data_IF_110167874618
#
_entry.id   IF_110167874618
#
_cell.length_a   1.000
_cell.length_b   1.000
_cell.length_c   1.000
_cell.angle_alpha   90.00
_cell.angle_beta   90.00
_cell.angle_gamma   90.00
#
_symmetry.space_group_name_H-M   'P 1'
#
loop_
_entity.id
_entity.type
_entity.pdbx_description
1 polymer ?
#
# COMPACT_ATOMS: atom_id res chain seq x y z
N UNK A 1 6.40 24.23 -13.06
CA UNK A 1 5.68 24.30 -12.02
C UNK A 1 4.86 23.14 -11.97
N UNK A 2 4.70 21.98 -11.19
CA UNK A 2 3.77 20.36 -11.01
C UNK A 2 2.66 20.69 -10.61
N UNK A 3 2.00 20.85 -11.16
CA UNK A 3 0.56 21.45 -11.36
C UNK A 3 -0.58 21.00 -10.11
N UNK A 4 -1.26 21.26 -9.42
CA UNK A 4 -2.33 20.74 -8.44
C UNK A 4 -3.00 19.75 -8.73
N UNK A 5 -3.29 19.34 -10.36
CA UNK A 5 -3.77 18.14 -10.82
C UNK A 5 -2.70 16.97 -10.99
N UNK A 6 -1.49 17.10 -11.18
CA UNK A 6 -0.54 16.37 -11.04
C UNK A 6 -0.31 16.04 -9.27
N UNK A 7 -0.47 16.56 -8.61
CA UNK A 7 -0.62 16.16 -7.12
C UNK A 7 -1.85 15.09 -7.05
N UNK A 8 -2.69 15.55 -7.24
CA UNK A 8 -3.86 14.54 -6.73
C UNK A 8 -3.79 13.15 -7.45
N UNK A 9 -2.89 13.00 -8.41
CA UNK A 9 -3.10 11.63 -9.18
C UNK A 9 -2.32 10.61 -8.39
N UNK A 10 -1.71 10.89 -7.31
CA UNK A 10 -0.48 10.19 -6.94
C UNK A 10 -0.67 10.11 -5.28
N UNK A 11 -1.82 10.41 -4.87
CA UNK A 11 -2.37 10.29 -3.36
C UNK A 11 -1.64 11.00 -2.23
N UNK A 12 -0.49 11.69 -3.00
CA UNK A 12 -0.12 13.23 -1.73
C UNK A 12 -1.43 13.96 -1.89
N UNK A 13 -1.07 14.44 -0.20
CA UNK A 13 -2.23 15.52 0.29
C UNK A 13 -1.88 16.94 -0.41
N UNK A 14 -2.71 17.28 -1.07
CA UNK A 14 -2.71 18.63 -1.40
C UNK A 14 -2.77 19.33 -0.08
N UNK A 15 -1.47 20.11 0.49
CA UNK A 15 -1.62 20.84 1.40
C UNK A 15 -0.95 22.53 1.16
N UNK A 16 -1.58 23.33 1.44
CA UNK A 16 -1.63 24.76 0.94
C UNK A 16 -0.13 25.93 2.25
N UNK A 17 1.05 25.87 1.44
CA UNK A 17 1.51 27.14 2.15
C UNK A 17 3.12 27.08 1.09
N UNK A 18 3.75 28.39 1.10
CA UNK A 18 4.82 28.52 0.33
C UNK A 18 6.10 27.64 0.25
N UNK A 19 6.37 27.32 1.93
CA UNK A 19 7.37 26.52 2.26
C UNK A 19 7.03 24.66 2.48
N UNK A 20 5.97 24.72 2.85
CA UNK A 20 5.37 22.94 2.59
C UNK A 20 5.99 22.45 1.01
N UNK A 21 4.96 23.36 -0.19
CA UNK A 21 5.07 23.48 -1.67
C UNK A 21 6.53 22.87 -1.58
N UNK A 22 7.94 23.54 -0.86
CA UNK A 22 8.75 23.14 -1.35
C UNK A 22 9.53 21.97 -0.98
N UNK A 23 9.66 21.61 0.09
CA UNK A 23 9.78 20.42 0.58
C UNK A 23 8.96 19.29 0.10
N UNK A 24 7.62 19.06 -0.12
CA UNK A 24 7.06 18.60 -1.37
C UNK A 24 7.49 18.45 -2.46
N UNK A 25 8.20 19.60 -3.03
CA UNK A 25 8.69 19.48 -4.87
C UNK A 25 9.89 18.82 -4.69
N UNK A 26 10.48 18.78 -3.28
CA UNK A 26 11.70 17.96 -3.00
C UNK A 26 12.39 16.69 -3.11
N UNK A 27 11.06 16.30 -2.36
CA UNK A 27 10.74 14.62 -1.92
C UNK A 27 10.07 14.27 -3.10
N UNK A 28 9.21 15.02 -4.32
CA UNK A 28 8.47 14.25 -5.14
C UNK A 28 9.53 14.44 -6.26
N UNK A 29 10.36 15.09 -6.43
CA UNK A 29 11.68 15.13 -7.38
C UNK A 29 12.39 13.87 -7.09
N UNK A 30 12.82 13.65 -5.52
CA UNK A 30 13.55 12.26 -5.57
C UNK A 30 12.41 11.06 -5.70
N UNK A 31 11.48 11.15 -5.66
CA UNK A 31 10.41 9.91 -5.74
C UNK A 31 10.03 9.81 -7.35
N UNK A 32 10.13 10.95 -7.94
CA UNK A 32 9.85 11.06 -9.32
C UNK A 32 10.90 10.19 -10.62
N UNK A 33 12.75 10.29 -9.61
CA UNK A 33 13.61 10.36 -10.16
C UNK A 33 13.95 8.58 -9.78
N UNK A 34 13.75 7.96 -8.71
CA UNK A 34 14.39 7.53 -8.14
C UNK A 34 13.46 6.29 -7.80
N UNK A 35 11.89 6.45 -7.57
CA UNK A 35 10.93 5.25 -6.83
C UNK A 35 10.93 5.07 -5.68
N UNK A 36 10.88 4.08 -5.03
CA UNK A 36 10.66 4.12 -3.69
C UNK A 36 12.23 3.55 -3.05
N UNK A 37 12.54 4.11 -2.36
CA UNK A 37 13.85 3.73 -1.89
C UNK A 37 14.10 4.04 -0.22
N UNK A 38 14.73 4.06 0.07
CA UNK A 38 15.14 4.28 1.76
C UNK A 38 15.35 5.81 1.89
N UNK A 39 16.23 6.29 0.94
CA UNK A 39 16.62 8.40 0.98
C UNK A 39 15.06 8.80 0.87
N UNK A 40 14.27 8.41 0.17
CA UNK A 40 12.82 8.71 -0.31
C UNK A 40 12.26 8.89 1.23
N UNK A 41 12.48 7.95 1.70
CA UNK A 41 11.57 7.32 3.13
C UNK A 41 12.24 8.45 4.21
N UNK A 42 13.56 8.17 4.18
CA UNK A 42 14.12 9.39 5.10
C UNK A 42 13.97 11.22 4.87
N UNK A 43 14.14 11.16 3.46
CA UNK A 43 13.82 12.45 3.12
C UNK A 43 12.10 13.23 3.45
N UNK A 44 11.33 12.07 3.32
CA UNK A 44 10.05 12.40 3.46
C UNK A 44 9.63 12.54 5.22
N UNK A 45 10.38 11.78 6.36
CA UNK A 45 10.69 11.78 7.85
C UNK A 45 11.15 12.92 7.63
N UNK A 46 12.17 13.47 7.33
CA UNK A 46 12.94 15.00 7.81
C UNK A 46 12.03 15.99 7.24
N UNK A 47 11.31 15.95 6.22
CA UNK A 47 10.59 17.24 5.64
C UNK A 47 9.02 17.06 6.58
N UNK A 48 8.61 16.31 6.73
CA UNK A 48 6.77 16.12 7.68
C UNK A 48 7.21 15.13 8.87
N UNK A 49 7.99 14.71 9.21
CA UNK A 49 7.95 13.91 10.77
C UNK A 49 8.80 14.27 11.58
N UNK A 50 10.29 14.68 11.29
CA UNK A 50 11.28 14.76 12.44
C UNK A 50 11.45 16.21 12.63
N UNK A 51 11.38 17.09 11.94
CA UNK A 51 11.35 18.52 11.73
C UNK A 51 9.94 19.15 11.74
N UNK A 52 8.68 17.91 12.37
CA UNK A 52 7.79 18.62 13.05
C UNK A 52 7.13 18.99 14.17
N UNK A 53 7.20 19.87 14.61
CA UNK A 53 6.47 20.17 16.53
C UNK A 53 5.42 19.50 16.43
N UNK A 54 4.47 18.92 15.45
CA UNK A 54 3.15 17.70 15.70
C UNK A 54 3.33 17.55 14.44
N UNK A 55 3.78 16.37 13.99
CA UNK A 55 3.35 15.61 12.47
C UNK A 55 1.78 15.13 12.22
N UNK A 56 1.10 15.60 11.18
CA UNK A 56 -0.32 14.93 10.55
C UNK A 56 -0.30 13.21 10.48
N UNK A 57 -1.35 13.03 11.33
CA UNK A 57 -1.63 11.72 11.45
C UNK A 57 -1.47 11.08 9.92
N UNK A 58 -2.00 11.59 8.47
CA UNK A 58 -1.80 11.30 7.16
C UNK A 58 -0.31 11.17 6.91
N UNK A 59 0.54 12.07 7.61
CA UNK A 59 1.85 11.95 6.85
C UNK A 59 2.27 10.42 7.82
N UNK A 60 2.21 10.32 9.07
CA UNK A 60 2.45 9.57 9.80
C UNK A 60 2.41 7.77 8.96
N UNK A 61 0.68 7.95 8.69
CA UNK A 61 0.64 6.87 7.36
C UNK A 61 1.34 6.77 6.40
N UNK A 62 1.57 8.03 5.72
CA UNK A 62 1.87 8.00 4.89
C UNK A 62 3.87 7.46 4.40
N UNK A 63 4.54 8.03 5.66
CA UNK A 63 5.49 7.16 5.72
C UNK A 63 5.99 5.92 5.90
N UNK A 64 4.54 5.48 6.92
CA UNK A 64 4.83 3.99 6.84
C UNK A 64 4.18 3.27 5.73
N UNK A 65 3.91 4.13 4.90
CA UNK A 65 3.37 3.11 3.27
C UNK A 65 4.67 3.16 2.97
N UNK A 66 5.41 4.42 2.55
CA UNK A 66 6.75 4.31 1.60
C UNK A 66 7.49 3.01 2.24
N UNK A 67 7.60 3.45 3.79
CA UNK A 67 8.43 2.18 4.16
C UNK A 67 8.11 0.79 3.72
N UNK A 68 6.69 0.25 3.84
CA UNK A 68 6.27 -0.79 3.05
C UNK A 68 6.68 -1.03 2.17
N UNK A 69 6.76 0.01 0.90
CA UNK A 69 7.20 -0.31 -0.17
C UNK A 69 8.40 -0.65 -0.26
N UNK A 70 9.37 -0.44 0.74
CA UNK A 70 10.63 -1.17 0.03
C UNK A 70 10.84 -2.49 1.06
N UNK A 71 9.93 -2.80 1.79
CA UNK A 71 9.61 -3.76 2.86
C UNK A 71 10.74 -3.88 4.11
N UNK A 72 10.37 -2.69 4.21
CA UNK A 72 11.42 -2.72 5.93
C UNK A 72 9.90 -1.97 6.74
N UNK A 73 8.97 -3.46 6.71
CA UNK A 73 7.71 -3.59 7.60
C UNK A 73 8.12 -3.41 9.43
N UNK A 74 9.57 -3.12 9.74
CA UNK A 74 9.75 -2.95 10.73
C UNK A 74 9.79 -1.81 11.62
N UNK A 75 10.26 -0.80 10.25
CA UNK A 75 9.97 0.71 10.39
C UNK A 75 8.46 0.98 10.46
N UNK A 76 7.92 0.24 9.02
CA UNK A 76 6.54 1.20 8.73
C UNK A 76 5.90 0.79 10.40
N UNK A 77 5.62 -0.52 10.77
CA UNK A 77 5.45 -0.85 12.51
C UNK A 77 5.50 0.45 12.95
N UNK A 78 6.58 0.58 13.21
CA UNK A 78 7.46 1.63 14.35
C UNK A 78 6.56 2.99 14.24
N UNK A 79 5.90 3.60 13.23
CA UNK A 79 5.86 4.22 12.60
C UNK A 79 4.27 4.21 13.12
N UNK A 80 3.43 3.58 12.48
CA UNK A 80 1.68 3.30 12.74
C UNK A 80 1.51 2.68 14.52
N UNK A 81 2.37 1.80 15.19
CA UNK A 81 2.14 2.04 16.83
C UNK A 81 2.08 3.01 17.22
N UNK A 82 2.20 4.22 17.16
CA UNK A 82 2.28 5.48 17.42
C UNK A 82 1.09 6.30 17.12
N UNK A 83 0.11 5.56 16.31
CA UNK A 83 -1.30 5.88 15.90
C UNK A 83 -2.30 5.23 17.08
N UNK A 84 -1.92 3.99 18.00
CA UNK A 84 -2.94 3.39 18.16
C UNK A 84 -3.70 3.99 19.26
N UNK A 85 -3.80 4.71 20.22
CA UNK A 85 -3.90 5.69 20.86
C UNK A 85 -4.78 6.78 20.45
N UNK A 86 -4.23 7.29 19.40
CA UNK A 86 -4.26 8.62 18.66
C UNK A 86 -6.24 8.41 18.33
N UNK A 87 -6.89 9.73 18.57
CA UNK A 87 -8.12 10.14 18.17
C UNK A 87 -8.02 10.83 16.61
N UNK A 88 -7.99 9.70 15.57
CA UNK A 88 -8.09 9.94 14.29
C UNK A 88 -9.36 9.84 13.70
N UNK A 89 -9.69 10.51 13.00
CA UNK A 89 -10.97 10.83 11.60
C UNK A 89 -11.36 9.91 11.10
N UNK A 90 -12.63 9.79 10.75
CA UNK A 90 -12.60 8.87 9.86
C UNK A 90 -11.77 7.72 8.84
N UNK A 91 -11.32 9.05 8.29
CA UNK A 91 -10.75 8.62 6.80
C UNK A 91 -9.23 8.11 7.17
N UNK A 92 -8.74 8.82 7.99
CA UNK A 92 -7.55 8.20 8.58
C UNK A 92 -7.56 6.76 9.44
N UNK A 93 -8.61 6.84 10.31
CA UNK A 93 -8.83 5.76 10.57
C UNK A 93 -8.89 4.70 9.95
N UNK A 94 -9.46 4.54 8.39
CA UNK A 94 -9.72 3.81 7.81
C UNK A 94 -8.18 3.58 6.95
N UNK A 95 -7.22 4.90 6.71
CA UNK A 95 -6.22 4.39 6.32
C UNK A 95 -4.60 3.91 7.23
N UNK A 96 -5.26 4.51 8.51
CA UNK A 96 -4.07 3.61 9.46
C UNK A 96 -4.51 2.40 9.66
N UNK A 97 -6.19 1.55 9.90
CA UNK A 97 -6.38 0.19 9.51
C UNK A 97 -5.89 -0.53 8.69
N UNK A 98 -6.05 -0.18 7.31
CA UNK A 98 -5.21 -0.54 6.14
C UNK A 98 -3.96 -0.89 5.96
N UNK A 99 -2.76 0.31 6.24
CA UNK A 99 -1.30 -0.32 6.16
C UNK A 99 -1.67 -0.16 7.99
N UNK A 100 -1.94 -0.66 8.67
CA UNK A 100 -1.53 -1.29 10.32
C UNK A 100 -2.11 -3.38 9.71
N UNK A 101 -2.97 -3.33 9.21
CA UNK A 101 -3.31 -4.83 8.92
C UNK A 101 -2.13 -5.36 7.74
N UNK A 102 -1.80 -4.79 7.02
CA UNK A 102 -0.71 -5.47 6.03
C UNK A 102 0.57 -5.40 6.37
N UNK A 103 0.83 -4.47 7.41
CA UNK A 103 2.52 -3.97 8.18
C UNK A 103 2.45 -5.65 9.12
N UNK A 104 1.44 -5.50 9.70
CA UNK A 104 1.81 -6.62 10.87
C UNK A 104 1.20 -8.29 10.50
N UNK A 105 0.53 -8.24 9.38
CA UNK A 105 0.63 -9.65 8.46
C UNK A 105 2.41 -9.78 8.01
N UNK A 106 2.61 -8.86 7.39
CA UNK A 106 3.70 -9.13 6.65
C UNK A 106 5.33 -9.26 7.38
N UNK A 107 5.07 -8.65 8.63
CA UNK A 107 6.19 -9.17 9.83
C UNK A 107 5.96 -10.37 9.91
N UNK A 108 4.90 -11.00 10.16
CA UNK A 108 4.39 -12.35 10.52
C UNK A 108 3.83 -12.91 11.42
N UNK A 109 3.25 -11.55 12.25
CA UNK A 109 2.47 -12.01 13.56
C UNK A 109 0.76 -11.61 13.24
N UNK A 110 0.85 -13.27 12.80
CA UNK A 110 -0.55 -13.47 12.24
C UNK A 110 -2.18 -13.13 12.99
N UNK A 111 -1.68 -13.52 14.54
CA UNK A 111 -2.54 -13.47 16.17
C UNK A 111 -2.61 -12.04 15.61
N UNK A 112 -1.76 -11.32 15.79
CA UNK A 112 -1.79 -9.65 16.26
C UNK A 112 -2.91 -8.99 14.55
N UNK A 113 -2.83 -9.42 13.79
CA UNK A 113 -3.44 -8.95 12.45
C UNK A 113 -4.66 -9.26 12.67
N UNK A 114 -5.09 -11.09 13.06
CA UNK A 114 -6.33 -11.20 13.12
C UNK A 114 -6.92 -10.39 14.50
N UNK A 115 -6.68 -10.66 16.05
CA UNK A 115 -7.12 -9.98 17.02
C UNK A 115 -7.62 -8.39 16.23
N UNK A 116 -6.12 -7.51 15.83
CA UNK A 116 -6.55 -6.07 15.14
C UNK A 116 -7.91 -6.17 14.47
N UNK A 117 -7.63 -7.13 12.98
CA UNK A 117 -9.38 -7.21 12.41
C UNK A 117 -10.47 -7.49 13.03
N UNK A 118 -10.33 -8.30 13.79
CA UNK A 118 -11.55 -8.31 14.48
C UNK A 118 -11.97 -7.38 15.44
N UNK A 119 -11.18 -6.75 16.07
CA UNK A 119 -11.29 -5.49 17.08
C UNK A 119 -12.15 -4.49 16.27
N UNK A 120 -11.96 -4.25 15.11
CA UNK A 120 -11.94 -2.74 13.84
C UNK A 120 -12.72 -3.78 13.18
N UNK A 121 -13.35 -5.12 12.44
CA UNK A 121 -14.11 -5.10 11.56
C UNK A 121 -15.26 -3.94 11.38
N UNK A 122 -15.99 -4.15 12.36
CA UNK A 122 -17.28 -3.25 12.34
C UNK A 122 -17.51 -2.01 11.68
N UNK A 123 -16.13 -1.40 12.31
CA UNK A 123 -15.84 0.13 12.00
C UNK A 123 -15.17 -0.05 10.34
N UNK A 124 -14.21 -0.67 9.84
CA UNK A 124 -14.23 -0.96 8.73
C UNK A 124 -15.27 -1.87 7.52
N UNK A 125 -16.34 -2.43 7.79
CA UNK A 125 -17.50 -2.73 7.17
C UNK A 125 -17.86 -1.67 6.82
N UNK A 126 -18.50 -0.64 7.91
CA UNK A 126 -18.98 0.29 7.70
C UNK A 126 -18.56 1.30 6.72
N UNK A 127 -17.04 1.42 6.94
CA UNK A 127 -16.37 2.32 6.34
C UNK A 127 -16.06 2.10 5.12
N UNK A 128 -15.94 1.10 4.28
CA UNK A 128 -16.03 0.35 2.64
C UNK A 128 -16.64 1.26 1.77
N UNK A 129 -18.10 0.90 2.15
CA UNK A 129 -19.37 1.45 1.48
C UNK A 129 -19.42 2.47 1.71
N UNK A 130 -18.43 3.60 1.93
CA UNK A 130 -18.18 5.08 1.95
C UNK A 130 -16.91 5.68 1.20
N UNK A 131 -15.63 4.48 0.82
CA UNK A 131 -15.14 5.40 0.14
C UNK A 131 -14.56 4.66 -1.28
N UNK A 132 -13.75 5.13 -2.01
CA UNK A 132 -13.33 4.74 -3.70
C UNK A 132 -13.17 2.89 -3.96
N UNK A 133 -13.63 2.59 -4.46
CA UNK A 133 -13.01 1.78 -5.37
C UNK A 133 -11.56 1.08 -5.02
N UNK A 134 -10.91 1.48 -5.25
CA UNK A 134 -9.74 1.82 -5.11
C UNK A 134 -9.11 1.71 -3.78
N UNK A 135 -9.46 2.27 -2.84
CA UNK A 135 -10.17 1.78 -1.20
C UNK A 135 -10.12 0.85 -0.51
N UNK A 136 -11.30 0.35 -1.14
CA UNK A 136 -11.74 -0.43 -1.09
C UNK A 136 -11.27 -2.18 -1.49
N UNK A 137 -10.63 -1.81 -2.40
CA UNK A 137 -9.29 -2.69 -2.66
C UNK A 137 -8.13 -2.76 -1.68
N UNK A 138 -7.84 -1.99 -1.72
CA UNK A 138 -6.79 -1.30 -0.47
C UNK A 138 -7.19 -2.06 0.80
N UNK A 139 -8.06 -2.32 1.30
CA UNK A 139 -8.83 -3.14 2.55
C UNK A 139 -8.91 -4.06 2.26
N UNK A 140 -9.25 -4.93 1.09
CA UNK A 140 -9.45 -6.60 0.63
C UNK A 140 -8.21 -6.94 0.68
N UNK A 141 -6.93 -6.46 -0.44
CA UNK A 141 -5.77 -6.56 0.37
C UNK A 141 -5.17 -6.87 1.52
N UNK A 142 -5.29 -5.97 2.30
CA UNK A 142 -4.79 -6.21 3.78
C UNK A 142 -5.84 -7.14 4.42
N UNK A 143 -6.95 -7.35 4.24
CA UNK A 143 -7.54 -8.52 5.02
C UNK A 143 -7.12 -9.92 4.17
N UNK A 144 -7.22 -10.12 2.70
CA UNK A 144 -6.59 -11.12 2.15
C UNK A 144 -4.97 -11.51 3.00
N UNK A 145 -4.12 -10.51 2.81
CA UNK A 145 -2.56 -10.86 3.51
C UNK A 145 -3.22 -11.32 5.22
N UNK A 146 -4.22 -10.56 5.81
CA UNK A 146 -3.92 -11.26 7.05
C UNK A 146 -4.54 -12.73 7.14
N UNK A 147 -5.59 -13.08 5.76
CA UNK A 147 -5.66 -14.40 6.17
C UNK A 147 -4.96 -15.27 5.30
N UNK A 148 -3.87 -14.55 4.55
CA UNK A 148 -2.78 -15.67 3.63
C UNK A 148 -1.79 -15.77 5.38
N UNK A 149 -1.68 -14.72 6.04
CA UNK A 149 -0.26 -15.29 7.13
C UNK A 149 -0.97 -16.08 8.37
N UNK A 150 -1.95 -16.09 8.23
CA UNK A 150 -3.09 -16.95 8.98
C UNK A 150 -2.90 -18.02 8.42
N UNK A 151 -2.59 -18.49 7.02
CA UNK A 151 -2.87 -19.70 6.40
C UNK A 151 -4.18 -20.06 5.89
N UNK A 152 -5.07 -19.00 5.77
CA UNK A 152 -6.82 -19.20 5.34
C UNK A 152 -6.69 -18.94 3.68
N UNK A 153 -5.45 -19.70 2.96
CA UNK A 153 -5.92 -19.37 1.45
C UNK A 153 -6.91 -18.88 1.30
N UNK A 154 -7.97 -19.92 1.11
CA UNK A 154 -9.23 -20.04 -0.10
C UNK A 154 -9.91 -19.09 0.48
N UNK A 155 -10.16 -18.17 1.37
CA UNK A 155 -10.58 -17.23 1.66
C UNK A 155 -9.92 -15.89 1.59
N UNK A 156 -8.77 -15.40 1.84
CA UNK A 156 -7.55 -14.91 1.00
C UNK A 156 -7.92 -14.54 0.12
N UNK A 157 -7.88 -15.59 -0.96
CA UNK A 157 -8.11 -15.46 -2.48
C UNK A 157 -9.51 -15.21 -2.57
N UNK A 158 -10.40 -15.41 -2.37
CA UNK A 158 -12.10 -15.01 -2.25
C UNK A 158 -12.15 -13.81 -1.98
N UNK A 159 -11.59 -13.30 -1.11
CA UNK A 159 -11.37 -11.12 -1.12
C UNK A 159 -10.87 -10.63 -2.01
N UNK A 160 -10.08 -11.36 -2.98
CA UNK A 160 -8.98 -10.71 -4.45
C UNK A 160 -10.58 -10.83 -5.62
N UNK A 161 -11.06 -11.64 -5.65
CA UNK A 161 -13.03 -12.17 -6.59
C UNK A 161 -13.80 -10.92 -6.28
N UNK A 162 -13.31 -9.59 -6.03
CA UNK A 162 -14.33 -8.76 -5.93
C UNK A 162 -14.90 -7.54 -6.99
N UNK A 163 -14.01 -7.89 -8.05
CA UNK A 163 -14.73 -7.78 -9.78
C UNK A 163 -14.13 -6.23 -10.05
N UNK A 164 -12.56 -6.08 -9.36
CA UNK A 164 -12.36 -4.41 -9.44
C UNK A 164 -11.87 -4.28 -10.69
N UNK A 165 -12.46 -3.22 -11.31
CA UNK A 165 -12.26 -2.92 -12.77
C UNK A 165 -11.57 -1.46 -12.43
N UNK A 166 -10.01 -1.47 -13.63
CA UNK A 166 -9.60 -0.60 -13.25
C UNK A 166 -10.11 1.20 -14.47
N UNK A 167 -9.93 2.25 -13.19
CA UNK A 167 -10.52 3.40 -12.81
C UNK A 167 -9.92 4.66 -14.01
N UNK A 168 -8.92 3.76 -14.89
CA UNK A 168 -8.26 4.91 -15.95
C UNK A 168 -7.26 3.83 -16.22
N UNK A 169 -6.06 4.53 -17.71
CA UNK A 169 -5.22 4.13 -18.28
C UNK A 169 -4.02 3.70 -17.26
N UNK A 170 -3.87 4.07 -15.78
CA UNK A 170 -2.98 4.37 -14.94
C UNK A 170 -3.00 3.72 -13.67
N UNK A 171 -4.42 3.19 -14.02
CA UNK A 171 -4.73 2.67 -12.21
C UNK A 171 -3.61 1.06 -12.54
N UNK A 172 -3.08 0.95 -11.43
CA UNK A 172 -2.40 -0.26 -11.25
C UNK A 172 -3.04 -0.72 -9.55
N UNK A 173 -3.78 -0.46 -9.03
CA UNK A 173 -4.12 -1.52 -8.63
C UNK A 173 -5.05 -2.84 -8.89
N UNK A 174 -5.36 -2.82 -10.02
CA UNK A 174 -5.50 -4.16 -10.28
C UNK A 174 -4.41 -5.12 -10.51
N UNK A 175 -3.31 -4.44 -11.09
CA UNK A 175 -1.84 -5.38 -11.18
C UNK A 175 -1.29 -5.55 -9.66
N UNK A 176 -1.54 -4.67 -8.61
CA UNK A 176 -1.27 -4.81 -7.06
C UNK A 176 -2.01 -5.79 -6.64
N UNK A 177 -4.01 -5.94 -7.07
CA UNK A 177 -4.40 -7.06 -7.26
C UNK A 177 -4.11 -8.79 -6.92
N UNK A 178 -3.44 -8.42 -8.61
CA UNK A 178 -2.61 -9.92 -9.12
C UNK A 178 -1.56 -10.28 -8.23
N UNK A 179 -0.62 -9.43 -8.08
CA UNK A 179 0.45 -9.17 -7.72
C UNK A 179 0.30 -9.91 -6.07
N UNK A 180 -0.71 -9.95 -4.89
CA UNK A 180 -1.18 -10.14 -4.05
C UNK A 180 -1.63 -11.48 -3.89
N UNK A 181 -2.61 -12.10 -5.28
CA UNK A 181 -2.90 -13.19 -5.72
C UNK A 181 -1.39 -14.21 -5.93
N UNK A 182 -0.48 -13.39 -6.45
CA UNK A 182 0.94 -14.37 -6.96
C UNK A 182 1.34 -14.27 -5.25
N UNK A 183 1.61 -13.80 -4.63
CA UNK A 183 1.91 -13.97 -3.26
C UNK A 183 1.40 -15.09 -2.47
N UNK A 184 0.40 -15.05 -2.30
CA UNK A 184 -0.66 -15.70 -1.49
C UNK A 184 -0.82 -17.43 -1.98
N UNK A 185 -0.51 -17.38 -3.83
CA UNK A 185 -0.20 -18.89 -4.06
C UNK A 185 1.42 -19.55 -3.68
N UNK A 186 2.05 -18.32 -3.99
CA UNK A 186 3.51 -18.81 -3.84
C UNK A 186 3.95 -19.25 -2.00
N UNK A 187 3.13 -18.47 -1.24
CA UNK A 187 2.56 -19.31 0.31
C UNK A 187 1.90 -20.46 0.93
N UNK A 188 0.95 -20.17 -0.23
CA UNK A 188 0.21 -21.71 -0.30
C UNK A 188 0.90 -22.84 -0.77
N UNK A 189 2.71 -22.45 -1.55
CA UNK A 189 2.98 -23.50 -2.08
C UNK A 189 2.42 -24.36 -3.29
N UNK A 190 1.53 -23.85 -4.32
CA UNK A 190 0.47 -24.03 -4.76
C UNK A 190 1.13 -23.68 -6.61
N UNK A 191 1.70 -25.03 -6.97
CA UNK A 191 2.93 -24.46 -7.92
C UNK A 191 1.88 -24.29 -9.52
N UNK A 192 0.76 -24.97 -9.63
CA UNK A 192 0.05 -24.82 -10.70
C UNK A 192 -1.21 -23.42 -10.56
N UNK A 193 -1.12 -23.08 -9.20
CA UNK A 193 -1.93 -21.95 -9.06
C UNK A 193 -1.18 -20.67 -9.16
N UNK A 194 0.50 -20.48 -8.74
CA UNK A 194 1.27 -19.78 -8.91
C UNK A 194 1.61 -19.71 -10.13
N UNK A 195 1.73 -20.33 -11.56
CA UNK A 195 1.99 -20.14 -12.48
C UNK A 195 0.73 -19.25 -13.43
N UNK A 196 -0.63 -19.54 -13.33
CA UNK A 196 -1.48 -18.98 -13.60
C UNK A 196 -1.60 -17.27 -12.75
N UNK A 197 -1.06 -17.96 -11.71
CA UNK A 197 -1.49 -15.99 -11.24
C UNK A 197 -0.06 -15.26 -12.06
N UNK A 198 1.25 -15.80 -12.08
CA UNK A 198 2.37 -15.25 -12.73
C UNK A 198 2.01 -14.99 -14.29
N UNK A 199 1.26 -15.51 -14.97
CA UNK A 199 0.96 -15.26 -15.87
C UNK A 199 -0.16 -14.14 -16.21
N UNK A 200 -0.99 -13.91 -15.38
CA UNK A 200 -2.00 -12.94 -15.54
C UNK A 200 -1.65 -11.87 -14.43
N UNK A 201 -0.73 -11.67 -13.88
CA UNK A 201 -0.04 -10.39 -13.17
C UNK A 201 1.27 -9.62 -14.22
N UNK A 202 1.87 -10.54 -14.84
CA UNK A 202 2.57 -10.24 -16.23
C UNK A 202 1.82 -9.92 -17.27
N UNK A 203 0.58 -10.33 -17.96
CA UNK A 203 -0.09 -9.93 -18.87
C UNK A 203 -0.83 -9.02 -18.16
N UNK A 204 -1.27 -8.34 -16.93
CA UNK A 204 -1.96 -7.36 -16.98
C UNK A 204 -0.72 -5.78 -16.78
N UNK A 205 0.46 -6.24 -16.27
CA UNK A 205 1.74 -5.79 -16.81
C UNK A 205 2.17 -4.69 -18.01
N UNK A 206 1.77 -6.14 -19.08
CA UNK A 206 2.30 -5.39 -20.72
C UNK A 206 0.77 -4.35 -20.84
N UNK A 207 -0.26 -4.50 -19.81
CA UNK A 207 -1.26 -3.54 -20.73
C UNK A 207 -0.97 -1.93 -20.13
N UNK A 208 -0.04 -1.78 -19.46
CA UNK A 208 0.54 -0.50 -19.40
C UNK A 208 1.26 -0.26 -20.58
N UNK A 209 0.89 1.20 -21.52
CA UNK A 209 1.86 1.28 -22.40
C UNK A 209 2.84 2.42 -22.25
N UNK A 210 2.65 3.17 -21.21
CA UNK A 210 3.40 4.41 -20.73
C UNK A 210 3.11 4.45 -18.75
N UNK A 211 4.63 3.91 -18.13
CA UNK A 211 4.73 4.72 -16.77
C UNK A 211 4.58 6.12 -17.23
N UNK A 212 4.20 6.80 -15.84
CA UNK A 212 4.59 8.28 -15.81
C UNK A 212 5.97 8.38 -14.84
N UNK A 213 6.99 7.20 -14.54
CA UNK A 213 8.40 7.61 -14.02
C UNK A 213 8.71 6.09 -14.51
N UNK A 214 9.93 6.43 -15.05
CA UNK A 214 11.01 5.55 -15.80
C UNK A 214 10.89 4.56 -14.69
N UNK A 215 11.04 4.60 -13.67
CA UNK A 215 11.22 3.01 -12.74
C UNK A 215 10.33 2.49 -12.37
N UNK A 216 9.28 2.95 -13.04
CA UNK A 216 7.22 2.05 -12.54
C UNK A 216 7.83 0.68 -13.23
N UNK A 217 8.14 0.25 -14.02
CA UNK A 217 8.07 -0.82 -15.21
C UNK A 217 9.19 -2.06 -14.23
N UNK A 218 10.27 -1.12 -14.31
CA UNK A 218 11.06 -2.32 -13.47
C UNK A 218 11.24 -2.75 -11.57
N UNK A 219 10.26 -1.69 -11.39
CA UNK A 219 9.75 -1.73 -9.82
C UNK A 219 8.25 -2.74 -9.83
N UNK A 220 7.31 -2.68 -10.93
CA UNK A 220 6.58 -3.42 -11.00
C UNK A 220 7.02 -5.14 -11.41
N UNK A 221 7.95 -5.39 -12.18
CA UNK A 221 8.87 -6.72 -12.33
C UNK A 221 9.27 -7.55 -11.50
N UNK A 222 9.93 -6.55 -10.60
CA UNK A 222 10.36 -6.71 -9.33
C UNK A 222 9.53 -7.59 -8.13
N UNK A 223 8.47 -6.32 -7.97
CA UNK A 223 7.40 -6.78 -7.29
C UNK A 223 6.73 -7.98 -7.22
N UNK A 224 6.47 -8.26 -8.72
CA UNK A 224 6.12 -9.67 -9.10
C UNK A 224 7.00 -10.82 -8.77
N UNK A 225 8.25 -10.75 -9.12
CA UNK A 225 9.38 -11.49 -8.93
C UNK A 225 9.81 -11.80 -7.32
N UNK A 226 9.15 -10.72 -6.70
CA UNK A 226 9.52 -11.21 -5.23
C UNK A 226 8.04 -11.62 -4.71
N UNK A 227 6.88 -11.67 -4.81
CA UNK A 227 5.77 -12.04 -4.51
C UNK A 227 5.71 -13.57 -5.02
N UNK A 228 6.30 -14.12 -5.78
CA UNK A 228 6.17 -15.42 -6.04
C UNK A 228 7.59 -15.96 -5.76
N UNK A 229 8.75 -15.53 -5.25
CA UNK A 229 9.45 -16.10 -4.21
C UNK A 229 8.90 -15.93 -2.56
N UNK A 230 7.67 -15.41 -2.49
CA UNK A 230 7.06 -15.47 -0.91
C UNK A 230 7.60 -14.29 -0.44
N UNK A 231 7.40 -13.22 -1.26
CA UNK A 231 8.32 -11.54 -0.46
C UNK A 231 7.19 -10.19 -1.18
N UNK A 232 6.68 -9.25 -0.05
CA UNK A 232 5.58 -8.51 -0.67
C UNK A 232 5.49 -7.29 0.07
#
# INVERSE_FOLDING_TARGET
>A
MITPMERKKIGFSLLSSGTDMKKYVDVYNLFAEKGYTKDLCEAYSDAFIDNAKKPSYFDVIQLASLYDRIHDYKTSYFYLEKLEDKKLSGDEKFAFCVEMLKTISKIGNWREAVDFRTKNINFLQKQTSKVSLQRQADLYMALALTDCAAKDYPPALKLLKFGYKPQGAKDTTLLEIFITVVYIFAKAKDEEGLEGALQNAVSCLGLFKQFDFPWQSDYYHQRIEDAANGII
#
